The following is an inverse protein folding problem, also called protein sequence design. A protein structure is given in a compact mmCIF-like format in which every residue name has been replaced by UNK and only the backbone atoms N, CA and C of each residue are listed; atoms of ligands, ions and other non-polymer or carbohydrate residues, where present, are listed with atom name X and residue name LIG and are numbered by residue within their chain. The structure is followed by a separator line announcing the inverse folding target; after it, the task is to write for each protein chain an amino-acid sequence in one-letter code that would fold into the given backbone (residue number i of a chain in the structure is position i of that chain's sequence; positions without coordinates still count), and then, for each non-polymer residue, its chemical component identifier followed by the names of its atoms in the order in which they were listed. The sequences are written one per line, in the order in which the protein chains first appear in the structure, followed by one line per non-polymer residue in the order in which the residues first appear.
data_IF_158935137811
#
_entry.id   IF_158935137811
#
_cell.length_a   1.000
_cell.length_b   1.000
_cell.length_c   1.000
_cell.angle_alpha   90.00
_cell.angle_beta   90.00
_cell.angle_gamma   90.00
#
_symmetry.space_group_name_H-M   'P 1'
#
loop_
_entity.id
_entity.type
_entity.pdbx_description
1 polymer ?
#
# COMPACT_ATOMS: atom_id res chain seq x y z
N UNK A 1 0.62 -13.55 4.35
CA UNK A 1 -0.79 -13.29 3.98
C UNK A 1 -0.88 -12.98 1.81
N UNK A 2 -2.39 -13.43 1.94
CA UNK A 2 -2.70 -12.87 0.42
C UNK A 2 -3.63 -11.76 0.14
N UNK A 3 -3.87 -11.29 -0.69
CA UNK A 3 -4.50 -10.32 -0.56
C UNK A 3 -6.38 -10.16 -0.44
N UNK A 4 -6.38 -11.73 -0.90
CA UNK A 4 -7.78 -12.38 -0.63
C UNK A 4 -7.92 -13.01 0.68
N UNK A 5 -6.65 -12.81 1.83
CA UNK A 5 -7.40 -13.33 3.43
C UNK A 5 -7.40 -11.92 3.72
N UNK A 6 -6.97 -10.67 3.29
CA UNK A 6 -7.44 -9.56 4.14
C UNK A 6 -8.82 -9.13 4.40
N UNK A 7 -9.18 -8.16 5.26
CA UNK A 7 -10.81 -7.98 5.87
C UNK A 7 -11.32 -7.51 4.34
N UNK A 8 -12.69 -7.10 4.52
CA UNK A 8 -13.79 -6.69 3.75
C UNK A 8 -13.41 -5.17 3.58
N UNK A 9 -13.03 -4.94 4.61
CA UNK A 9 -13.06 -3.15 4.82
C UNK A 9 -11.80 -3.02 4.06
N UNK A 10 -10.43 -3.89 4.61
CA UNK A 10 -8.76 -3.41 3.66
C UNK A 10 -9.47 -3.87 2.36
N UNK A 11 -9.65 -4.43 1.89
CA UNK A 11 -10.15 -4.89 0.63
C UNK A 11 -10.63 -4.01 -0.24
N UNK A 12 -11.71 -3.57 0.29
CA UNK A 12 -12.85 -2.69 -0.14
C UNK A 12 -11.83 -0.79 -0.15
N UNK A 13 -10.99 -0.66 0.53
CA UNK A 13 -10.35 -0.05 0.99
C UNK A 13 -9.12 0.65 -0.28
N UNK A 14 -8.56 -1.00 -0.61
CA UNK A 14 -7.44 -0.75 -1.83
C UNK A 14 -8.18 -0.89 -2.95
N UNK A 15 -9.33 -1.49 -3.32
CA UNK A 15 -10.05 -1.26 -4.67
C UNK A 15 -10.40 0.95 -4.71
N UNK A 16 -10.49 1.01 -3.50
CA UNK A 16 -11.04 2.79 -3.91
C UNK A 16 -10.13 3.04 -4.26
N UNK A 17 -8.97 3.18 -3.39
CA UNK A 17 -7.34 3.76 -3.66
C UNK A 17 -7.17 3.66 -5.20
N UNK A 18 -6.78 2.03 -5.73
CA UNK A 18 -6.59 1.53 -6.49
C UNK A 18 -7.85 2.67 -8.03
N UNK A 19 -9.37 2.71 -7.91
CA UNK A 19 -9.75 3.20 -8.36
C UNK A 19 -9.43 4.83 -8.92
N UNK A 20 -9.14 5.57 -7.09
CA UNK A 20 -8.82 6.84 -7.73
C UNK A 20 -7.52 7.14 -8.09
N UNK A 21 -6.35 5.88 -7.82
CA UNK A 21 -5.15 6.01 -9.15
C UNK A 21 -5.27 6.30 -9.99
N UNK A 22 -6.47 5.27 -10.89
CA UNK A 22 -7.12 4.82 -12.26
C UNK A 22 -7.50 6.23 -12.81
N UNK A 23 -8.21 6.86 -12.13
CA UNK A 23 -8.98 7.94 -12.28
C UNK A 23 -8.54 9.62 -12.99
N UNK A 24 -7.08 9.33 -11.96
CA UNK A 24 -6.05 10.68 -11.85
C UNK A 24 -5.38 10.30 -13.44
N UNK A 25 -4.57 8.71 -13.47
CA UNK A 25 -3.91 8.62 -14.74
C UNK A 25 -5.05 8.75 -16.14
N UNK A 26 -6.29 8.24 -16.14
CA UNK A 26 -6.80 7.91 -16.95
C UNK A 26 -7.26 9.77 -17.46
N UNK A 27 -7.28 10.93 -16.37
CA UNK A 27 -7.66 12.35 -16.17
C UNK A 27 -6.26 12.87 -17.16
N UNK A 28 -5.27 11.99 -16.84
CA UNK A 28 -3.87 12.42 -17.57
C UNK A 28 -3.32 12.30 -18.52
N UNK A 29 -3.81 11.27 -19.13
CA UNK A 29 -3.30 10.99 -19.99
C UNK A 29 -4.35 10.63 -21.24
N UNK A 30 -5.97 10.99 -20.90
CA UNK A 30 -6.80 10.64 -21.73
C UNK A 30 -7.19 9.19 -21.99
N UNK A 31 -6.86 8.17 -21.44
CA UNK A 31 -6.67 6.73 -21.68
C UNK A 31 -5.90 6.16 -20.39
N UNK A 32 -6.05 4.61 -20.78
CA UNK A 32 -5.41 3.87 -19.75
C UNK A 32 -4.91 2.51 -19.99
N UNK A 33 -3.32 2.63 -20.21
CA UNK A 33 -2.41 1.34 -20.57
C UNK A 33 -2.99 0.66 -19.81
N UNK A 34 -3.13 -0.85 -20.55
CA UNK A 34 -3.54 -1.96 -19.79
C UNK A 34 -1.88 -1.88 -18.87
N UNK A 35 -1.02 -2.08 -19.16
CA UNK A 35 0.50 -2.18 -18.50
C UNK A 35 0.33 -1.32 -16.96
N UNK A 36 0.26 -0.28 -16.80
CA UNK A 36 -0.62 0.92 -15.67
C UNK A 36 -1.86 0.45 -14.97
N UNK A 37 -2.66 -0.07 -15.30
CA UNK A 37 -3.63 -1.13 -15.09
C UNK A 37 -2.95 -2.24 -13.69
N UNK A 38 -2.42 -2.93 -14.99
CA UNK A 38 -1.64 -3.97 -14.37
C UNK A 38 -0.56 -3.69 -12.87
N UNK A 39 0.48 -2.92 -13.23
CA UNK A 39 1.38 -2.14 -12.31
C UNK A 39 0.98 -1.59 -10.84
N UNK A 40 -0.24 -0.95 -11.06
CA UNK A 40 -0.99 -0.16 -10.32
C UNK A 40 -1.76 -0.89 -9.00
N UNK A 41 -2.45 -2.02 -9.76
CA UNK A 41 -3.08 -3.03 -9.28
C UNK A 41 -2.40 -4.43 -8.58
N UNK A 42 -1.06 -4.59 -9.17
CA UNK A 42 -0.22 -5.03 -8.48
C UNK A 42 0.34 -4.00 -6.95
N UNK A 43 0.58 -3.00 -7.28
CA UNK A 43 1.07 -2.48 -6.13
C UNK A 43 0.48 -1.89 -4.84
N UNK A 44 -0.82 -1.87 -5.75
CA UNK A 44 -2.10 -1.85 -4.13
C UNK A 44 -2.16 -2.67 -3.06
N UNK A 45 -2.67 -4.13 -4.12
CA UNK A 45 -2.68 -5.65 -3.50
C UNK A 45 -1.60 -5.55 -2.31
N UNK A 46 0.40 -5.22 -2.77
CA UNK A 46 1.00 -5.71 -2.11
C UNK A 46 1.21 -4.67 -1.18
N UNK A 47 1.07 -3.57 -1.21
CA UNK A 47 0.75 -2.51 -0.24
C UNK A 47 -0.10 -2.76 0.61
N UNK A 48 -0.83 -2.95 0.82
CA UNK A 48 -2.31 -3.27 1.70
C UNK A 48 -1.91 -4.44 2.21
N UNK A 49 -1.37 -5.88 1.65
CA UNK A 49 -1.15 -6.64 2.21
C UNK A 49 -0.08 -6.67 3.41
N UNK A 50 0.84 -5.59 3.09
CA UNK A 50 2.16 -5.16 3.46
C UNK A 50 1.55 -4.18 5.22
N UNK A 51 1.20 -3.43 4.85
CA UNK A 51 0.51 -2.60 5.90
C UNK A 51 0.08 -3.34 7.33
N UNK A 52 -0.98 -4.71 6.45
CA UNK A 52 -2.06 -5.60 7.53
C UNK A 52 -1.19 -6.60 7.73
N UNK A 53 -0.13 -6.91 7.28
CA UNK A 53 1.09 -7.99 7.49
C UNK A 53 2.06 -7.47 8.89
N UNK A 54 2.52 -6.33 8.53
CA UNK A 54 3.37 -5.76 9.83
C UNK A 54 3.09 -5.46 10.58
N UNK A 55 2.95 -5.93 11.81
CA UNK A 55 2.98 -5.84 13.41
C UNK A 55 3.68 -4.37 13.31
N UNK A 56 2.93 -3.53 14.25
CA UNK A 56 3.71 -2.68 14.39
C UNK A 56 4.61 -2.70 14.73
N UNK A 57 5.70 -2.24 14.29
CA UNK A 57 7.54 -2.14 14.53
C UNK A 57 7.12 -1.23 15.91
N UNK A 58 7.07 -1.80 17.59
CA UNK A 58 7.20 -1.33 18.39
C UNK A 58 8.41 -0.76 18.78
N UNK A 59 8.96 0.35 17.78
CA UNK A 59 10.28 1.15 17.94
C UNK A 59 10.37 1.04 19.35
N UNK A 60 10.98 0.52 19.90
CA UNK A 60 11.20 0.71 21.38
C UNK A 60 12.60 1.57 21.71
N UNK A 61 12.60 3.07 21.72
CA UNK A 61 12.95 4.30 22.07
C UNK A 61 14.45 4.00 22.06
N UNK A 62 15.14 4.60 20.64
CA UNK A 62 16.49 5.13 20.39
C UNK A 62 16.42 6.49 21.55
N UNK A 63 16.27 6.05 22.81
CA UNK A 63 16.26 7.15 23.71
C UNK A 63 17.97 6.77 24.04
N UNK A 64 18.62 7.97 23.94
CA UNK A 64 20.25 8.18 24.17
C UNK A 64 21.14 7.64 24.90
N UNK A 65 22.40 7.05 25.05
CA UNK A 65 23.60 7.34 25.95
C UNK A 65 24.50 7.57 25.46
N UNK A 66 25.08 8.57 25.63
CA UNK A 66 26.64 9.49 25.63
C UNK A 66 27.81 8.12 26.00
N UNK A 67 28.87 8.27 25.66
CA UNK A 67 29.87 8.46 26.54
C UNK A 67 30.36 6.76 26.78
N UNK A 68 31.96 6.34 26.27
CA UNK A 68 33.46 6.64 26.38
C UNK A 68 33.81 5.36 26.52
N UNK A 69 34.98 5.84 25.37
CA UNK A 69 36.06 5.27 25.76
C UNK A 69 37.29 6.09 24.96
#
# INVERSE_FOLDING_TARGET
MKFEDLTIESQQAAREVLADMLRMEYQHELGLDPNVIRFLGHNVRKAFVALESEEPKIEYGRTGSSSSK
#
